data_IF_480449511422
#
_entry.id   IF_480449511422
#
_cell.length_a   1.000
_cell.length_b   1.000
_cell.length_c   1.000
_cell.angle_alpha   90.00
_cell.angle_beta   90.00
_cell.angle_gamma   90.00
#
_symmetry.space_group_name_H-M   'P 1'
#
loop_
_entity.id
_entity.type
_entity.pdbx_description
1 polymer ?
#
# COMPACT_ATOMS: atom_id res chain seq x y z
N UNK A 1 -5.36 24.67 -9.72
CA UNK A 1 -5.67 24.18 -9.15
C UNK A 1 -4.52 24.26 -8.55
N UNK A 2 -4.37 24.26 -8.00
CA UNK A 2 -3.63 24.21 -7.27
C UNK A 2 -3.35 23.14 -6.98
N UNK A 3 -2.89 22.39 -6.72
CA UNK A 3 -3.21 21.25 -5.86
C UNK A 3 -2.16 20.85 -5.33
N UNK A 4 -2.59 20.77 -3.76
CA UNK A 4 -1.71 20.74 -2.94
C UNK A 4 -0.74 19.24 -2.64
N UNK A 5 -1.52 18.41 -3.74
CA UNK A 5 -0.92 16.93 -3.19
C UNK A 5 0.06 16.94 -3.64
N UNK A 6 0.75 15.37 -3.53
CA UNK A 6 1.78 15.23 -4.02
C UNK A 6 1.62 13.44 -4.39
N UNK A 7 2.70 13.09 -5.63
CA UNK A 7 2.30 11.49 -6.32
C UNK A 7 3.18 10.79 -5.32
N UNK A 8 3.04 9.91 -4.66
CA UNK A 8 4.28 9.04 -3.78
C UNK A 8 4.30 7.62 -4.32
N UNK A 9 4.97 6.74 -3.88
CA UNK A 9 4.95 5.48 -4.19
C UNK A 9 5.69 4.37 -3.01
N UNK A 10 4.52 4.07 -2.42
CA UNK A 10 5.26 3.31 -1.25
C UNK A 10 5.46 1.70 -1.25
N UNK A 11 6.23 1.06 -1.22
CA UNK A 11 6.28 -0.23 -1.30
C UNK A 11 7.04 -1.40 0.34
N UNK A 12 6.07 -2.01 0.79
CA UNK A 12 6.02 -2.68 1.64
C UNK A 12 6.67 -4.13 1.58
N UNK A 13 7.50 -5.13 2.64
CA UNK A 13 7.39 -6.16 2.73
C UNK A 13 7.22 -6.55 3.97
N UNK A 14 6.07 -7.50 4.14
CA UNK A 14 5.45 -7.84 4.93
C UNK A 14 5.69 -9.52 5.40
N UNK A 15 6.04 -9.70 6.62
CA UNK A 15 6.33 -11.21 6.96
C UNK A 15 5.36 -11.56 7.54
N UNK A 16 4.12 -11.39 8.13
CA UNK A 16 3.33 -11.80 9.50
C UNK A 16 1.75 -11.52 8.41
N UNK A 17 0.77 -12.34 8.92
CA UNK A 17 -0.71 -12.33 8.58
C UNK A 17 -1.04 -10.99 9.19
N UNK A 18 -0.51 -10.65 10.40
CA UNK A 18 -1.37 -10.07 11.19
C UNK A 18 -0.97 -8.41 10.70
N UNK A 19 0.41 -8.31 10.16
CA UNK A 19 0.80 -7.06 9.63
C UNK A 19 -0.11 -6.64 8.87
N UNK A 20 -0.03 -7.82 7.88
CA UNK A 20 -0.74 -7.56 6.53
C UNK A 20 -2.23 -7.24 6.21
N UNK A 21 -2.87 -7.82 7.79
CA UNK A 21 -4.02 -7.26 7.54
C UNK A 21 -4.14 -5.98 8.30
N UNK A 22 -3.10 -5.27 8.96
CA UNK A 22 -3.61 -4.20 9.20
C UNK A 22 -3.07 -2.93 8.60
N UNK A 23 -2.33 -3.33 7.87
CA UNK A 23 -1.82 -2.71 6.17
C UNK A 23 -3.08 -2.61 5.16
N UNK A 24 -4.11 -3.76 5.39
CA UNK A 24 -4.81 -3.96 4.18
C UNK A 24 -6.17 -2.97 4.52
N UNK A 25 -6.64 -2.61 5.96
CA UNK A 25 -7.34 -2.27 6.94
C UNK A 25 -6.78 -0.29 6.42
N UNK A 26 -5.82 -0.30 6.88
CA UNK A 26 -5.39 1.05 6.88
C UNK A 26 -5.87 1.54 5.47
N UNK A 27 -4.85 0.94 4.32
CA UNK A 27 -5.16 1.21 2.75
C UNK A 27 -6.32 1.34 2.55
N UNK A 28 -7.47 0.92 3.16
CA UNK A 28 -9.22 0.76 2.60
C UNK A 28 -9.46 1.79 3.08
N UNK A 29 -8.79 2.31 4.49
CA UNK A 29 -9.18 3.77 5.17
C UNK A 29 -8.75 4.97 4.07
N UNK A 30 -7.67 4.78 3.52
CA UNK A 30 -6.98 5.77 2.78
C UNK A 30 -7.51 5.81 1.27
N UNK A 31 -8.25 5.23 0.92
CA UNK A 31 -8.56 4.61 -0.40
C UNK A 31 -8.89 5.33 -1.48
N UNK A 32 -9.29 6.28 -0.82
CA UNK A 32 -9.28 7.89 -1.91
C UNK A 32 -8.12 8.65 -2.94
N UNK A 33 -7.13 8.07 -1.43
CA UNK A 33 -6.14 8.76 -1.88
C UNK A 33 -5.18 7.63 -3.34
N UNK A 34 -5.60 6.55 -2.98
CA UNK A 34 -4.69 5.65 -3.84
C UNK A 34 -5.13 5.84 -5.61
N UNK A 35 -4.07 5.48 -6.59
CA UNK A 35 -4.31 5.50 -7.74
C UNK A 35 -3.80 4.29 -8.13
N UNK A 36 -3.42 3.54 -7.47
CA UNK A 36 -3.26 1.71 -8.17
C UNK A 36 -2.60 1.27 -7.00
N UNK A 37 -2.46 0.03 -6.72
CA UNK A 37 -1.89 -1.09 -5.97
C UNK A 37 -1.35 -2.28 -6.31
N UNK A 38 -0.63 -2.94 -6.06
CA UNK A 38 -0.73 -4.55 -6.22
C UNK A 38 0.35 -4.97 -5.35
N UNK A 39 -0.30 -6.18 -4.92
CA UNK A 39 0.36 -7.04 -4.03
C UNK A 39 1.05 -8.38 -4.37
N UNK A 40 2.15 -8.78 -4.21
CA UNK A 40 2.67 -10.12 -4.45
C UNK A 40 3.19 -10.72 -3.76
N UNK A 41 2.39 -12.10 -3.49
CA UNK A 41 2.90 -13.12 -2.40
C UNK A 41 4.17 -13.73 -3.05
N UNK A 42 4.60 -13.46 -1.98
CA UNK A 42 6.15 -14.37 -2.54
C UNK A 42 6.40 -15.69 -1.60
N UNK A 43 5.65 -16.73 -1.74
CA UNK A 43 5.25 -17.95 -0.60
C UNK A 43 6.36 -18.47 -0.24
N UNK A 44 7.55 -18.85 -1.12
CA UNK A 44 8.70 -19.35 -1.08
C UNK A 44 9.41 -19.09 0.34
N UNK A 45 9.35 -17.06 1.06
CA UNK A 45 9.81 -16.94 1.96
C UNK A 45 9.02 -16.54 3.04
N UNK A 46 7.14 -16.49 2.49
CA UNK A 46 6.42 -16.40 3.47
C UNK A 46 6.61 -14.78 3.66
N UNK A 47 6.58 -13.87 2.72
CA UNK A 47 6.38 -12.52 2.60
C UNK A 47 5.23 -12.26 1.72
N UNK A 48 4.84 -10.91 1.86
CA UNK A 48 4.00 -10.52 1.44
C UNK A 48 4.42 -9.14 0.75
N UNK A 49 4.51 -8.56 -0.62
CA UNK A 49 5.20 -7.43 -0.85
C UNK A 49 3.78 -6.18 -1.79
N UNK A 50 3.70 -5.31 -0.77
CA UNK A 50 2.30 -4.56 -1.43
C UNK A 50 3.26 -3.41 -1.95
N UNK A 51 2.60 -2.95 -3.41
CA UNK A 51 3.06 -1.41 -3.55
C UNK A 51 1.67 -0.71 -4.13
N UNK A 52 1.72 0.55 -3.43
CA UNK A 52 0.85 1.31 -3.31
C UNK A 52 1.32 2.64 -4.10
N UNK A 53 0.71 3.30 -5.04
CA UNK A 53 1.00 3.83 -5.34
C UNK A 53 -0.64 4.98 -5.52
N UNK A 54 -0.15 6.58 -4.51
CA UNK A 54 -0.96 7.40 -4.08
C UNK A 54 -0.18 9.38 -4.47
N UNK A 55 -1.71 10.01 -4.42
CA UNK A 55 -2.08 11.17 -4.12
C UNK A 55 -2.47 11.83 -3.43
N UNK A 56 -1.73 12.37 -2.45
CA UNK A 56 -2.54 12.94 -1.43
C UNK A 56 -1.66 14.36 -1.10
N UNK A 57 -2.53 14.85 0.24
CA UNK A 57 -1.53 15.92 0.39
C UNK A 57 -1.10 15.72 1.53
#
# INVERSE_FOLDING_TARGET
MQDETRVAVISMIIDNEESAASINALLHDCREYIIGRMGIPYREKGLNIINVVLDAP
#
